data_IF_690556052813
#
_entry.id   IF_690556052813
#
_cell.length_a   1.000
_cell.length_b   1.000
_cell.length_c   1.000
_cell.angle_alpha   90.00
_cell.angle_beta   90.00
_cell.angle_gamma   90.00
#
_symmetry.space_group_name_H-M   'P 1'
#
loop_
_entity.id
_entity.type
_entity.pdbx_description
1 polymer ?
#
# COMPACT_ATOMS: atom_id res chain seq x y z
N UNK A 1 -38.13 -26.34 -37.36
CA UNK A 1 -38.25 -25.66 -36.06
C UNK A 1 -36.83 -25.53 -35.76
N UNK A 2 -36.58 -24.69 -35.62
CA UNK A 2 -34.91 -24.12 -35.05
C UNK A 2 -34.85 -23.56 -33.73
N UNK A 3 -34.47 -24.38 -32.60
CA UNK A 3 -34.13 -23.90 -30.94
C UNK A 3 -33.05 -22.68 -31.30
N UNK A 4 -33.33 -21.85 -31.21
CA UNK A 4 -32.10 -20.63 -30.48
C UNK A 4 -31.55 -21.18 -29.30
N UNK A 5 -30.31 -21.42 -29.28
CA UNK A 5 -29.75 -21.68 -28.03
C UNK A 5 -29.04 -20.21 -27.70
N UNK A 6 -29.89 -19.43 -26.24
CA UNK A 6 -29.15 -18.48 -26.00
C UNK A 6 -27.90 -18.92 -25.52
N UNK A 7 -26.94 -17.88 -25.84
CA UNK A 7 -26.00 -17.47 -25.44
C UNK A 7 -25.99 -16.73 -24.25
N UNK A 8 -25.86 -17.02 -23.11
CA UNK A 8 -25.78 -15.95 -22.06
C UNK A 8 -24.09 -15.96 -21.87
N UNK A 9 -23.72 -14.80 -22.34
CA UNK A 9 -22.30 -13.90 -21.70
C UNK A 9 -22.29 -13.68 -20.43
N UNK A 10 -21.70 -14.58 -19.67
CA UNK A 10 -21.33 -14.44 -18.29
C UNK A 10 -20.45 -12.73 -18.31
N UNK A 11 -20.57 -12.33 -17.68
CA UNK A 11 -19.89 -10.92 -17.49
C UNK A 11 -17.97 -11.56 -16.74
N UNK A 12 -16.89 -11.48 -17.43
CA UNK A 12 -15.86 -12.06 -17.05
C UNK A 12 -15.50 -11.18 -15.93
N UNK A 13 -15.68 -12.58 -14.49
CA UNK A 13 -15.52 -11.97 -12.88
C UNK A 13 -13.66 -11.83 -13.02
N UNK A 14 -13.94 -10.44 -13.14
CA UNK A 14 -12.37 -10.39 -12.81
C UNK A 14 -12.05 -10.12 -11.33
N UNK A 15 -11.72 -11.43 -10.43
CA UNK A 15 -11.05 -11.37 -9.16
C UNK A 15 -10.43 -10.30 -8.76
N UNK A 16 -11.39 -9.39 -7.99
CA UNK A 16 -10.72 -8.47 -7.17
C UNK A 16 -9.89 -8.70 -6.16
N UNK A 17 -8.51 -8.45 -6.19
CA UNK A 17 -7.09 -8.67 -5.61
C UNK A 17 -7.99 -7.98 -3.89
N UNK A 18 -8.42 -6.99 -3.84
CA UNK A 18 -8.97 -6.25 -2.67
C UNK A 18 -10.56 -6.68 -2.61
N UNK A 19 -11.16 -6.57 -1.59
CA UNK A 19 -12.58 -6.73 -1.17
C UNK A 19 -12.85 -5.94 0.18
N UNK A 20 -13.58 -4.91 0.39
CA UNK A 20 -13.69 -4.28 1.35
C UNK A 20 -14.96 -3.55 1.46
N UNK A 21 -15.72 -4.17 2.78
CA UNK A 21 -17.11 -4.39 2.45
C UNK A 21 -17.54 -3.32 4.12
N UNK A 22 -18.49 -2.06 4.20
CA UNK A 22 -18.94 -1.68 5.02
C UNK A 22 -17.78 -1.52 6.11
N UNK A 23 -16.20 -1.17 6.24
CA UNK A 23 -15.84 -1.47 7.28
C UNK A 23 -15.66 -0.27 7.75
N UNK A 24 -15.77 -0.79 9.21
CA UNK A 24 -16.26 0.34 10.55
C UNK A 24 -15.02 0.40 11.56
N UNK A 25 -14.83 1.60 12.11
CA UNK A 25 -13.70 1.28 13.24
C UNK A 25 -14.09 2.58 14.29
N UNK A 26 -14.49 1.88 15.43
CA UNK A 26 -15.35 2.94 16.40
C UNK A 26 -13.81 2.88 17.39
N UNK A 27 -13.25 4.26 18.29
CA UNK A 27 -12.85 4.14 19.48
C UNK A 27 -13.63 4.89 20.75
N UNK A 28 -14.24 4.31 20.93
CA UNK A 28 -15.25 4.73 21.85
C UNK A 28 -16.08 5.57 21.51
N UNK A 29 -16.04 6.86 21.51
CA UNK A 29 -16.99 8.14 20.66
C UNK A 29 -16.53 8.28 19.78
N UNK A 30 -15.58 8.10 19.16
CA UNK A 30 -14.82 8.57 18.13
C UNK A 30 -14.72 7.19 16.95
N UNK A 31 -15.25 7.65 15.83
CA UNK A 31 -15.45 7.16 14.87
C UNK A 31 -14.38 7.15 13.54
N UNK A 32 -13.47 6.00 13.52
CA UNK A 32 -12.33 6.31 12.49
C UNK A 32 -12.80 5.78 11.23
N UNK A 33 -13.68 4.69 11.14
CA UNK A 33 -14.00 4.17 10.06
C UNK A 33 -15.58 3.91 10.05
N UNK A 34 -16.22 4.83 8.34
CA UNK A 34 -17.89 4.93 8.83
C UNK A 34 -18.49 4.59 7.40
N UNK A 35 -17.68 2.95 7.43
CA UNK A 35 -18.27 2.07 6.11
C UNK A 35 -17.99 2.66 5.16
N UNK A 36 -16.45 1.89 5.15
CA UNK A 36 -15.97 2.16 3.78
C UNK A 36 -15.98 0.93 2.67
N UNK A 37 -16.64 1.01 1.79
CA UNK A 37 -16.39 0.00 0.67
C UNK A 37 -15.97 0.06 -0.67
N UNK A 38 -14.95 -0.89 -0.86
CA UNK A 38 -14.04 -0.56 -2.57
C UNK A 38 -13.76 -1.92 -2.88
N UNK A 39 -13.51 -1.97 -3.94
CA UNK A 39 -12.38 -3.72 -4.59
C UNK A 39 -11.91 -2.94 -5.33
N UNK A 40 -10.38 -3.49 -5.66
CA UNK A 40 -9.35 -3.41 -5.76
C UNK A 40 -8.71 -4.33 -6.89
N UNK A 41 -8.60 -4.20 -8.11
CA UNK A 41 -8.10 -5.81 -9.17
C UNK A 41 -6.43 -5.63 -9.09
N UNK A 42 -6.37 -6.44 -9.02
CA UNK A 42 -4.87 -6.91 -9.58
C UNK A 42 -4.07 -6.05 -10.12
N UNK A 43 -2.87 -5.61 -9.91
CA UNK A 43 -2.06 -4.58 -10.49
C UNK A 43 -2.45 -3.27 -10.55
N UNK A 44 -3.72 -3.04 -9.67
CA UNK A 44 -3.87 -1.44 -9.53
C UNK A 44 -3.06 -0.84 -8.85
N UNK A 45 -3.22 0.59 -8.74
CA UNK A 45 -2.27 1.75 -7.52
C UNK A 45 -3.53 1.95 -7.25
N UNK A 46 -3.62 2.49 -5.93
CA UNK A 46 -4.86 3.59 -5.61
C UNK A 46 -4.51 4.40 -4.78
N UNK A 47 -4.47 5.31 -4.86
CA UNK A 47 -4.01 6.62 -4.06
C UNK A 47 -5.23 6.99 -3.21
N UNK A 48 -4.92 7.08 -2.09
CA UNK A 48 -5.89 7.75 -0.37
C UNK A 48 -5.28 8.90 -0.67
N UNK A 49 -5.71 10.03 -0.55
CA UNK A 49 -5.66 11.45 -0.44
C UNK A 49 -6.69 11.40 0.70
N UNK A 50 -6.47 12.41 1.81
CA UNK A 50 -7.42 13.32 3.04
C UNK A 50 -6.45 13.88 4.00
N UNK A 51 -6.82 14.52 4.85
CA UNK A 51 -6.35 15.45 6.15
C UNK A 51 -5.82 14.55 7.22
N UNK A 52 -5.27 14.78 7.92
CA UNK A 52 -4.95 14.52 9.41
C UNK A 52 -6.25 14.00 10.06
N UNK A 53 -6.10 12.72 10.86
CA UNK A 53 -7.39 11.87 10.70
C UNK A 53 -8.57 12.17 10.08
N UNK A 54 -8.20 11.80 8.79
CA UNK A 54 -9.46 11.28 8.23
C UNK A 54 -9.49 9.76 8.27
N UNK A 55 -8.26 9.40 8.80
CA UNK A 55 -8.60 7.51 8.91
C UNK A 55 -7.75 6.37 7.84
N UNK A 56 -6.95 7.23 7.61
CA UNK A 56 -6.31 6.62 6.70
C UNK A 56 -5.34 5.15 6.92
N UNK A 57 -4.70 5.88 8.08
CA UNK A 57 -3.76 5.12 8.69
C UNK A 57 -4.40 3.61 9.56
N UNK A 58 -5.65 4.28 10.05
CA UNK A 58 -6.78 3.01 10.60
C UNK A 58 -7.50 2.01 9.57
N UNK A 59 -7.35 2.88 8.39
CA UNK A 59 -7.67 1.85 7.04
C UNK A 59 -6.46 0.85 6.98
N UNK A 60 -5.08 1.64 6.83
CA UNK A 60 -4.17 0.60 6.25
C UNK A 60 -4.27 -0.73 7.72
N UNK A 61 -3.93 -0.29 8.79
CA UNK A 61 -3.54 -1.10 10.28
C UNK A 61 -4.57 -2.53 9.77
N UNK A 62 -6.47 -1.73 9.30
CA UNK A 62 -7.20 -2.91 9.06
C UNK A 62 -6.70 -4.03 8.27
N UNK A 63 -6.33 -3.73 7.03
CA UNK A 63 -6.15 -4.26 5.65
C UNK A 63 -4.98 -4.89 6.20
N UNK A 64 -4.20 -4.42 6.91
CA UNK A 64 -2.46 -5.39 7.23
C UNK A 64 -2.76 -6.32 8.28
N UNK A 65 -4.14 -6.28 8.86
CA UNK A 65 -4.38 -7.16 10.51
C UNK A 65 -3.73 -6.65 11.29
N UNK A 66 -2.96 -5.88 11.51
CA UNK A 66 -2.55 -5.06 12.78
C UNK A 66 -3.70 -4.40 13.64
N UNK A 67 -5.10 -4.79 13.01
CA UNK A 67 -6.02 -3.78 13.93
C UNK A 67 -7.48 -4.62 13.38
N UNK A 68 -8.12 -5.05 14.69
CA UNK A 68 -10.00 -5.30 13.96
C UNK A 68 -10.38 -4.37 13.75
N UNK A 69 -11.19 -4.45 13.03
CA UNK A 69 -12.38 -3.38 12.76
C UNK A 69 -13.47 -3.45 13.82
N UNK A 70 -14.44 -2.68 13.96
CA UNK A 70 -15.56 -2.84 14.59
C UNK A 70 -16.62 -3.35 14.12
N UNK A 71 -16.70 -3.35 12.60
CA UNK A 71 -17.55 -3.86 11.87
C UNK A 71 -17.27 -3.91 10.54
N UNK A 72 -17.90 -4.79 9.53
CA UNK A 72 -17.78 -4.47 8.06
C UNK A 72 -16.80 -6.32 8.13
N UNK A 73 -16.45 -6.17 6.81
CA UNK A 73 -15.03 -7.35 5.96
C UNK A 73 -14.31 -6.73 5.14
N UNK A 74 -13.09 -7.30 4.91
CA UNK A 74 -12.06 -7.20 4.27
C UNK A 74 -11.34 -8.38 3.69
N UNK A 75 -11.45 -8.58 2.45
CA UNK A 75 -10.71 -9.41 1.97
C UNK A 75 -9.55 -9.40 1.20
N UNK A 76 -8.11 -9.83 1.19
CA UNK A 76 -7.05 -9.61 0.27
C UNK A 76 -6.22 -10.98 -0.03
N UNK A 77 -6.46 -11.28 -1.64
CA UNK A 77 -6.68 -12.75 -2.12
C UNK A 77 -6.77 -13.43 -2.17
N UNK A 78 -8.12 -13.43 -1.37
CA UNK A 78 -9.37 -14.52 -0.86
C UNK A 78 -9.12 -14.73 0.91
N UNK A 79 -7.93 -14.18 1.39
CA UNK A 79 -7.82 -14.13 2.49
C UNK A 79 -8.58 -13.43 3.35
N UNK A 80 -9.46 -13.77 4.37
CA UNK A 80 -10.15 -12.58 5.36
C UNK A 80 -8.94 -11.92 6.55
N UNK A 81 -8.91 -10.89 6.56
CA UNK A 81 -7.73 -9.82 6.89
C UNK A 81 -7.72 -9.85 8.84
N UNK A 82 -9.20 -11.02 9.07
CA UNK A 82 -9.40 -10.82 10.44
C UNK A 82 -9.15 -12.66 10.80
N UNK A 83 -8.58 -13.55 10.35
CA UNK A 83 -7.91 -14.14 10.45
C UNK A 83 -6.41 -14.47 10.57
N UNK A 84 -5.84 -13.10 9.46
CA UNK A 84 -4.50 -12.78 9.86
C UNK A 84 -3.63 -14.08 9.77
N UNK A 85 -3.67 -14.52 8.88
CA UNK A 85 -2.38 -15.90 9.24
C UNK A 85 -1.40 -15.51 8.06
N UNK A 86 -0.40 -16.98 8.80
CA UNK A 86 0.66 -16.67 8.01
C UNK A 86 0.79 -16.45 6.73
N UNK A 87 -0.47 -17.19 6.27
CA UNK A 87 -0.58 -16.98 4.48
C UNK A 87 -0.78 -15.34 4.06
N UNK A 88 -1.81 -14.55 4.51
CA UNK A 88 -1.93 -13.34 4.60
C UNK A 88 -1.16 -12.65 4.78
N UNK A 89 0.06 -12.85 5.27
CA UNK A 89 1.07 -12.25 5.30
C UNK A 89 2.22 -12.33 4.66
N UNK A 90 2.14 -13.27 3.97
CA UNK A 90 3.32 -13.86 2.78
C UNK A 90 2.78 -12.68 1.71
N UNK A 91 1.20 -12.28 1.46
CA UNK A 91 0.72 -11.72 0.32
C UNK A 91 1.35 -10.37 0.24
N UNK A 92 1.30 -9.69 1.44
CA UNK A 92 1.49 -8.14 2.07
C UNK A 92 2.45 -7.86 2.79
N UNK A 93 3.15 -6.61 1.49
CA UNK A 93 4.12 -5.61 1.67
C UNK A 93 4.00 -4.84 2.87
N UNK A 94 4.33 -4.20 4.00
CA UNK A 94 3.87 -2.46 4.81
C UNK A 94 4.64 -2.05 4.70
N UNK A 95 4.59 -0.61 4.54
CA UNK A 95 5.83 0.75 4.79
C UNK A 95 4.64 1.31 6.07
N UNK A 96 4.78 1.50 6.67
CA UNK A 96 4.68 2.35 7.32
C UNK A 96 5.82 3.85 7.86
N UNK A 97 4.90 4.91 8.56
CA UNK A 97 6.22 5.56 9.26
C UNK A 97 6.83 5.36 10.08
N UNK A 98 6.94 4.30 10.89
CA UNK A 98 7.99 3.03 10.90
C UNK A 98 8.48 2.41 10.27
N UNK A 99 9.62 2.77 9.38
CA UNK A 99 10.65 1.67 8.84
C UNK A 99 10.79 0.38 9.18
N UNK A 100 10.21 -0.15 10.93
CA UNK A 100 10.76 -1.19 11.24
C UNK A 100 11.99 -2.36 10.93
N UNK A 101 13.03 -0.97 10.93
CA UNK A 101 14.72 -1.62 10.29
C UNK A 101 14.96 -1.72 11.55
N UNK A 102 16.20 -2.30 12.00
CA UNK A 102 16.73 -2.24 13.50
C UNK A 102 17.94 -1.38 13.11
N UNK A 103 18.50 -0.19 14.12
CA UNK A 103 19.17 0.35 13.45
C UNK A 103 20.75 0.33 13.58
N UNK A 104 20.77 -0.61 14.73
CA UNK A 104 22.40 -1.23 14.98
C UNK A 104 22.48 -2.22 14.45
N UNK A 105 21.85 -2.72 13.65
CA UNK A 105 21.76 -4.10 12.41
C UNK A 105 22.60 -3.38 11.11
N UNK A 106 23.56 -3.88 10.66
CA UNK A 106 23.58 -3.23 9.05
C UNK A 106 22.27 -3.52 8.17
N UNK A 107 22.34 -3.15 6.66
CA UNK A 107 21.26 -3.35 5.98
C UNK A 107 21.28 -4.66 5.35
N UNK A 108 22.54 -5.62 5.51
CA UNK A 108 22.65 -7.13 5.19
C UNK A 108 21.76 -7.64 6.27
N UNK A 109 22.02 -7.24 7.32
CA UNK A 109 21.96 -7.78 8.64
C UNK A 109 20.17 -8.08 8.99
N UNK A 110 19.86 -6.78 8.40
CA UNK A 110 18.36 -6.71 8.72
C UNK A 110 17.44 -7.48 7.49
N UNK A 111 18.07 -7.55 6.25
CA UNK A 111 17.20 -8.20 5.45
C UNK A 111 17.79 -9.88 5.73
N UNK A 112 18.84 -9.71 6.65
CA UNK A 112 18.86 -11.68 6.60
C UNK A 112 17.91 -11.98 7.82
N UNK A 113 17.71 -11.16 8.77
CA UNK A 113 16.40 -11.42 9.87
C UNK A 113 15.52 -11.41 9.38
N UNK A 114 14.81 -10.50 8.27
CA UNK A 114 13.61 -10.63 7.60
C UNK A 114 13.07 -12.02 6.95
N UNK A 115 14.36 -11.89 6.16
CA UNK A 115 14.25 -13.61 5.23
C UNK A 115 13.78 -14.55 5.70
N UNK A 116 14.89 -14.79 6.94
CA UNK A 116 14.74 -16.02 7.66
C UNK A 116 13.62 -16.24 8.34
N UNK A 117 12.73 -14.67 8.91
CA UNK A 117 11.41 -14.86 9.47
C UNK A 117 10.54 -15.15 8.67
N UNK A 118 10.67 -15.00 7.40
CA UNK A 118 9.49 -15.38 5.98
C UNK A 118 9.98 -16.76 5.41
N UNK A 119 10.88 -17.34 6.24
CA UNK A 119 11.54 -18.87 5.76
C UNK A 119 11.82 -18.55 3.98
N UNK A 120 12.32 -17.66 4.04
CA UNK A 120 12.90 -17.30 2.13
C UNK A 120 14.12 -18.74 2.11
N UNK A 121 13.96 -19.44 0.89
CA UNK A 121 15.10 -20.18 0.22
C UNK A 121 16.00 -19.09 -0.37
N UNK A 122 17.44 -19.53 -0.05
CA UNK A 122 18.45 -18.54 -0.68
C UNK A 122 18.42 -16.98 0.09
N UNK A 123 18.26 -16.88 1.52
CA UNK A 123 18.04 -15.51 2.06
C UNK A 123 19.70 -14.58 2.04
N UNK A 124 20.54 -14.77 1.55
CA UNK A 124 21.51 -14.13 1.26
C UNK A 124 21.73 -13.79 -0.39
N UNK A 125 20.87 -14.35 -1.17
CA UNK A 125 21.37 -14.02 -2.59
C UNK A 125 20.36 -13.19 -2.21
N UNK A 126 18.71 -13.38 -1.82
CA UNK A 126 17.52 -12.37 -1.60
C UNK A 126 17.86 -11.38 -0.85
N UNK A 127 18.79 -11.17 0.08
CA UNK A 127 18.45 -9.81 0.85
C UNK A 127 19.75 -9.05 -0.14
N UNK A 128 20.73 -9.32 -0.97
CA UNK A 128 21.28 -8.66 -1.56
C UNK A 128 21.53 -8.14 -2.84
N UNK A 129 20.38 -8.83 -3.52
CA UNK A 129 19.35 -8.93 -4.59
C UNK A 129 18.20 -7.60 -4.35
N UNK A 130 17.58 -7.40 -3.12
CA UNK A 130 16.97 -6.36 -2.40
C UNK A 130 17.41 -5.39 -2.14
N UNK A 131 18.65 -5.11 -1.74
CA UNK A 131 19.49 -4.26 -1.33
C UNK A 131 20.15 -3.43 -3.02
N UNK A 132 20.67 -4.45 -3.66
CA UNK A 132 20.88 -3.71 -4.77
C UNK A 132 19.83 -3.37 -5.83
N UNK A 133 18.14 -3.43 -6.10
CA UNK A 133 17.64 -2.88 -6.42
C UNK A 133 16.71 -2.05 -5.36
N UNK A 134 17.35 -1.15 -3.75
CA UNK A 134 16.95 -0.44 -3.36
C UNK A 134 18.22 0.90 -3.61
N UNK A 135 19.07 0.38 -4.44
CA UNK A 135 20.50 0.73 -5.08
C UNK A 135 21.28 1.58 -3.31
N UNK A 136 21.49 0.42 -2.83
CA UNK A 136 22.05 0.69 -1.42
C UNK A 136 23.21 -0.22 -1.40
N UNK A 137 23.77 -1.03 -2.19
CA UNK A 137 24.76 -1.99 -2.28
C UNK A 137 26.11 -1.64 -1.89
N UNK A 138 26.52 -0.44 -2.15
CA UNK A 138 27.96 -0.01 -2.14
C UNK A 138 27.51 0.50 -0.19
N UNK A 139 26.48 0.44 0.50
CA UNK A 139 26.48 0.59 2.19
C UNK A 139 25.62 -0.50 2.78
N UNK A 140 25.45 -1.63 2.20
CA UNK A 140 24.86 -2.79 2.64
C UNK A 140 25.58 -3.25 3.95
N UNK A 141 27.31 -3.32 4.34
CA UNK A 141 27.66 -3.24 5.55
C UNK A 141 27.49 -1.97 6.81
N UNK A 142 27.26 -0.87 6.31
CA UNK A 142 27.41 0.40 7.22
C UNK A 142 25.76 -0.30 8.05
N UNK A 143 25.55 0.09 9.64
CA UNK A 143 24.51 0.38 9.79
C UNK A 143 23.87 1.02 9.91
N UNK A 144 22.11 0.57 9.87
CA UNK A 144 20.75 1.51 9.26
C UNK A 144 20.66 2.99 9.82
N UNK A 145 21.38 2.86 11.31
CA UNK A 145 21.53 4.39 12.09
C UNK A 145 21.95 5.45 11.07
N UNK A 146 23.32 4.90 10.20
CA UNK A 146 23.89 6.38 9.44
C UNK A 146 23.06 6.18 8.40
N UNK A 147 21.85 5.69 7.80
CA UNK A 147 21.00 6.20 6.80
C UNK A 147 20.86 7.44 6.64
N UNK A 148 20.71 8.02 5.76
CA UNK A 148 19.61 9.32 5.70
C UNK A 148 18.30 8.59 5.80
N UNK A 149 17.20 9.72 5.93
CA UNK A 149 16.04 8.95 5.85
C UNK A 149 15.53 8.56 4.60
N UNK A 150 15.77 8.79 3.25
CA UNK A 150 15.64 8.59 2.28
C UNK A 150 15.90 7.02 2.01
N UNK A 151 17.13 6.86 2.53
CA UNK A 151 18.11 5.14 2.44
C UNK A 151 17.45 4.55 3.54
N UNK A 152 16.67 5.11 4.70
CA UNK A 152 15.93 4.43 5.90
C UNK A 152 14.42 3.91 4.57
N UNK A 153 14.27 5.24 3.64
CA UNK A 153 12.46 4.73 3.58
C UNK A 153 12.98 3.78 2.18
N UNK A 154 13.79 3.95 1.37
CA UNK A 154 14.32 2.73 0.42
C UNK A 154 14.59 1.10 0.77
N UNK A 155 15.22 1.56 1.95
CA UNK A 155 15.64 0.08 2.51
C UNK A 155 14.40 -1.05 3.29
N UNK A 156 13.30 0.13 3.65
CA UNK A 156 12.24 -0.31 4.68
C UNK A 156 11.09 -1.25 3.21
N UNK A 157 11.38 -0.17 2.05
CA UNK A 157 10.30 -1.16 0.69
C UNK A 157 10.97 -2.22 0.74
N UNK A 158 12.48 -1.98 0.71
CA UNK A 158 13.28 -3.80 0.14
C UNK A 158 13.08 -4.68 0.94
N UNK A 159 12.54 -4.45 2.23
CA UNK A 159 12.13 -5.17 3.58
C UNK A 159 10.72 -5.75 3.37
N UNK A 160 10.19 -4.65 2.81
CA UNK A 160 8.78 -4.66 2.61
C UNK A 160 8.16 -5.86 1.42
N UNK A 161 9.26 -5.82 0.63
CA UNK A 161 8.95 -6.71 -0.86
C UNK A 161 10.34 -8.05 -1.11
N UNK A 162 10.89 -8.25 0.46
CA UNK A 162 11.51 -9.21 0.06
C UNK A 162 10.87 -10.43 -0.02
N UNK A 163 10.05 -11.07 0.74
CA UNK A 163 9.31 -12.14 0.31
C UNK A 163 8.15 -12.31 -0.59
N UNK A 164 8.20 -11.10 -1.83
CA UNK A 164 7.72 -10.78 -2.95
C UNK A 164 6.26 -10.89 -2.90
N UNK A 165 5.27 -10.20 -1.90
CA UNK A 165 4.28 -9.84 -1.89
C UNK A 165 3.21 -9.27 -2.73
N UNK A 166 2.19 -10.09 -2.98
CA UNK A 166 1.06 -9.68 -4.01
C UNK A 166 0.72 -8.17 -4.37
N UNK A 167 0.34 -7.38 -2.84
CA UNK A 167 -0.13 -6.55 -2.51
C UNK A 167 0.80 -5.25 -1.31
N UNK A 168 1.19 -4.48 -1.75
CA UNK A 168 1.82 -3.31 -1.20
C UNK A 168 0.81 -2.05 -0.39
N UNK A 169 0.82 -2.24 1.49
CA UNK A 169 0.74 -0.90 1.58
C UNK A 169 1.75 -0.27 1.89
N UNK A 170 1.07 1.46 1.76
CA UNK A 170 2.28 2.49 2.19
C UNK A 170 1.73 3.58 2.83
N UNK A 171 1.92 3.38 3.95
CA UNK A 171 1.21 4.80 4.77
C UNK A 171 2.01 6.10 4.67
N UNK A 172 1.80 7.10 4.01
CA UNK A 172 2.54 8.07 4.03
C UNK A 172 4.45 7.74 3.81
N UNK A 173 4.37 7.39 2.35
CA UNK A 173 5.64 7.18 2.31
C UNK A 173 6.75 8.26 2.02
N UNK A 174 6.13 9.27 1.41
CA UNK A 174 6.98 10.41 1.19
C UNK A 174 7.76 11.48 2.07
N UNK A 175 7.14 11.37 3.65
CA UNK A 175 6.27 12.12 4.31
C UNK A 175 8.04 12.42 4.99
N UNK A 176 9.10 13.43 5.05
CA UNK A 176 9.92 14.38 5.41
C UNK A 176 11.46 13.44 4.55
N UNK A 177 10.80 13.38 3.66
CA UNK A 177 12.09 13.42 2.23
C UNK A 177 12.22 14.46 1.74
N UNK A 178 13.60 14.49 1.19
CA UNK A 178 14.07 15.56 0.15
C UNK A 178 13.96 15.94 -1.56
N UNK A 179 13.42 16.47 -1.77
CA UNK A 179 13.40 15.59 -4.02
C UNK A 179 14.39 14.56 -4.17
N UNK A 180 15.58 14.91 -3.77
CA UNK A 180 16.19 13.49 -4.38
C UNK A 180 15.56 12.09 -4.15
N UNK A 181 15.52 12.09 -2.53
CA UNK A 181 14.76 11.44 -2.11
C UNK A 181 13.09 10.60 -2.52
N UNK A 182 12.66 11.57 -2.67
CA UNK A 182 11.17 11.48 -3.11
C UNK A 182 10.95 10.64 -4.48
N UNK A 183 12.49 11.23 -5.58
CA UNK A 183 12.30 10.83 -6.70
C UNK A 183 12.67 9.56 -6.75
N UNK A 184 14.10 9.07 -6.02
CA UNK A 184 14.07 7.83 -5.80
C UNK A 184 13.15 6.80 -5.39
N UNK A 185 12.14 7.00 -4.32
CA UNK A 185 11.48 6.16 -4.04
C UNK A 185 10.47 5.75 -5.12
N UNK A 186 9.72 7.19 -5.71
CA UNK A 186 8.99 7.20 -6.95
C UNK A 186 9.08 6.15 -7.94
N UNK A 187 10.74 6.13 -8.51
CA UNK A 187 11.50 5.12 -9.71
C UNK A 187 11.12 3.91 -8.88
N UNK A 188 11.69 3.53 -7.78
CA UNK A 188 10.96 2.37 -6.98
C UNK A 188 10.01 1.86 -6.90
N UNK A 189 9.01 2.92 -6.65
CA UNK A 189 7.50 2.27 -6.41
C UNK A 189 7.01 2.17 -8.09
N UNK A 190 7.54 2.79 -8.71
CA UNK A 190 7.25 2.65 -10.20
C UNK A 190 7.40 1.34 -11.05
N UNK A 191 8.50 1.07 -10.60
CA UNK A 191 9.38 -0.48 -11.31
C UNK A 191 7.97 -1.57 -10.49
N UNK A 192 8.44 -1.20 -8.66
CA UNK A 192 7.15 -2.27 -8.38
C UNK A 192 5.37 -2.22 -9.11
N UNK A 193 4.93 -1.23 -9.41
CA UNK A 193 3.79 -1.22 -10.40
C UNK A 193 3.49 -1.92 -11.60
N UNK A 194 4.90 -2.21 -12.18
CA UNK A 194 5.45 -2.21 -13.56
C UNK A 194 5.06 -3.69 -12.94
N UNK A 195 5.59 -4.36 -12.21
CA UNK A 195 5.72 -5.60 -11.68
C UNK A 195 4.29 -6.53 -11.63
N UNK A 196 3.36 -5.76 -11.72
CA UNK A 196 2.14 -6.06 -11.17
C UNK A 196 1.73 -6.07 -10.42
N UNK A 197 1.87 -6.00 -9.09
CA UNK A 197 1.66 -5.63 -7.79
C UNK A 197 0.63 -4.83 -7.61
N UNK A 198 -0.50 -5.22 -6.24
CA UNK A 198 -1.33 -4.50 -6.04
C UNK A 198 -1.09 -3.06 -5.31
N UNK A 199 -1.10 -1.76 -5.57
CA UNK A 199 -0.77 -1.08 -4.35
C UNK A 199 -1.62 -0.27 -3.88
N UNK A 200 -1.69 0.20 -2.13
CA UNK A 200 -2.34 1.13 -1.37
C UNK A 200 -1.41 2.32 -1.64
N UNK A 201 -1.85 3.31 -1.43
CA UNK A 201 -0.61 4.38 -0.55
C UNK A 201 -1.55 5.07 0.16
N UNK A 202 -1.66 5.43 1.11
CA UNK A 202 -1.72 7.41 1.81
C UNK A 202 -1.29 8.21 1.57
N UNK A 203 -1.66 9.29 1.34
CA UNK A 203 -0.45 10.59 1.42
C UNK A 203 -1.74 11.68 1.27
N UNK A 204 -1.05 13.11 2.05
CA UNK A 204 -1.33 14.34 1.98
C UNK A 204 -0.28 14.71 0.76
N UNK A 205 0.07 14.40 0.13
CA UNK A 205 0.84 15.21 -0.82
C UNK A 205 -0.16 14.96 -2.60
N UNK A 206 -0.42 15.55 -2.85
CA UNK A 206 -1.47 15.46 -3.96
C UNK A 206 -0.37 15.02 -5.31
N UNK A 207 0.68 15.98 -5.52
CA UNK A 207 1.24 15.92 -6.84
C UNK A 207 2.19 14.70 -6.78
N UNK A 208 2.67 13.63 -5.84
CA UNK A 208 3.26 12.44 -5.81
C UNK A 208 2.15 11.39 -5.47
N UNK A 209 1.16 11.70 -5.26
CA UNK A 209 -0.16 10.77 -5.20
C UNK A 209 -0.68 10.69 -7.08
N UNK A 210 -0.94 11.60 -7.15
CA UNK A 210 -1.47 11.76 -8.40
C UNK A 210 -0.59 10.70 -10.06
N UNK A 211 0.70 11.28 -9.55
CA UNK A 211 1.52 10.93 -10.65
C UNK A 211 1.66 9.26 -10.83
N UNK A 212 1.53 8.88 -9.93
CA UNK A 212 1.79 7.24 -10.06
C UNK A 212 0.53 6.50 -9.58
N UNK A 213 -0.68 6.95 -9.60
CA UNK A 213 -2.01 6.28 -9.26
C UNK A 213 -2.71 5.82 -10.55
N UNK A 214 -3.43 4.65 -10.50
CA UNK A 214 -4.51 4.46 -11.69
C UNK A 214 -6.00 4.72 -11.30
N UNK A 215 -5.98 4.81 -9.67
CA UNK A 215 -6.97 5.62 -9.17
C UNK A 215 -7.05 6.33 -7.89
N UNK A 216 -8.28 7.38 -7.64
CA UNK A 216 -8.02 8.27 -6.74
C UNK A 216 -8.79 7.72 -5.82
N UNK A 217 -8.81 7.75 -4.31
CA UNK A 217 -10.05 7.78 -3.44
C UNK A 217 -9.82 9.40 -2.51
N UNK A 218 -10.79 9.86 -2.09
CA UNK A 218 -10.34 10.76 -1.34
C UNK A 218 -11.23 10.76 -0.06
N UNK A 219 -10.72 10.87 1.38
CA UNK A 219 -11.15 10.28 2.28
C UNK A 219 -11.13 11.30 3.33
N UNK A 220 -12.64 11.47 4.13
CA UNK A 220 -13.22 11.85 5.30
C UNK A 220 -13.33 11.85 6.10
N UNK A 221 -13.29 11.86 7.33
CA UNK A 221 -14.27 11.73 8.52
C UNK A 221 -14.82 10.28 8.72
N UNK A 222 -13.56 9.18 7.95
CA UNK A 222 -13.46 7.85 8.07
C UNK A 222 -14.47 7.32 6.83
N UNK A 223 -14.82 8.24 5.77
CA UNK A 223 -15.45 7.85 4.60
C UNK A 223 -14.68 8.16 3.34
N UNK A 224 -14.99 7.39 2.36
CA UNK A 224 -14.27 7.94 0.58
C UNK A 224 -15.61 8.83 0.37
N UNK A 225 -15.19 10.13 -0.06
CA UNK A 225 -16.12 10.76 -0.57
C UNK A 225 -16.25 11.04 -2.44
N UNK A 226 -14.07 9.94 -2.48
CA UNK A 226 -14.90 9.90 -4.01
C UNK A 226 -13.56 9.27 -4.00
N UNK A 227 -14.22 8.16 -4.95
CA UNK A 227 -13.22 7.25 -5.92
C UNK A 227 -13.32 6.81 -7.07
N UNK A 228 -12.47 7.35 -7.81
CA UNK A 228 -12.79 7.43 -9.20
C UNK A 228 -11.13 6.93 -9.79
N UNK A 229 -11.80 6.76 -11.10
CA UNK A 229 -10.17 6.45 -11.87
C UNK A 229 -9.64 7.74 -12.16
N UNK A 230 -7.98 7.53 -12.88
CA UNK A 230 -7.35 8.76 -12.62
C UNK A 230 -7.47 9.24 -13.89
N UNK A 231 -8.46 8.37 -15.20
CA UNK A 231 -8.14 9.27 -16.51
C UNK A 231 -9.66 9.86 -16.23
N UNK A 232 -10.52 10.02 -15.28
CA UNK A 232 -11.72 10.32 -14.97
C UNK A 232 -11.41 12.18 -14.51
N UNK A 233 -10.01 12.13 -13.74
CA UNK A 233 -10.32 13.43 -12.72
C UNK A 233 -9.27 14.45 -13.64
N UNK A 234 -10.05 15.54 -13.08
CA UNK A 234 -9.38 16.74 -13.85
C UNK A 234 -7.78 17.19 -13.15
N UNK A 235 -6.93 16.59 -13.64
CA UNK A 235 -5.27 17.04 -12.97
C UNK A 235 -5.25 18.12 -12.62
N UNK A 236 -5.09 19.31 -13.29
CA UNK A 236 -5.19 20.61 -13.50
C UNK A 236 -5.63 20.88 -12.10
N UNK A 237 -6.78 20.84 -12.15
CA UNK A 237 -7.76 21.52 -10.91
C UNK A 237 -8.10 20.93 -9.76
N UNK A 238 -7.57 19.45 -9.97
CA UNK A 238 -7.71 18.63 -8.91
C UNK A 238 -7.36 19.14 -7.10
N UNK A 239 -6.12 19.73 -7.18
CA UNK A 239 -5.96 20.62 -5.64
C UNK A 239 -7.42 21.55 -5.48
N UNK A 240 -8.09 22.22 -6.28
CA UNK A 240 -9.13 23.20 -6.26
C UNK A 240 -10.48 22.08 -5.74
N UNK A 241 -10.94 21.16 -6.73
CA UNK A 241 -11.41 19.91 -6.73
C UNK A 241 -11.80 19.34 -5.34
N UNK A 242 -10.53 18.87 -4.83
CA UNK A 242 -10.14 18.47 -3.13
C UNK A 242 -10.58 19.06 -2.11
N UNK A 243 -10.05 20.99 -2.19
CA UNK A 243 -10.21 21.50 -0.86
C UNK A 243 -11.91 21.66 -1.18
N UNK A 244 -12.65 21.83 -2.31
CA UNK A 244 -14.21 21.55 -2.28
C UNK A 244 -14.79 20.48 -1.88
N UNK A 245 -14.53 19.34 -1.99
CA UNK A 245 -14.81 18.38 -1.73
C UNK A 245 -14.62 17.68 -0.20
N UNK A 246 -13.67 18.99 0.46
CA UNK A 246 -13.51 18.30 2.14
C UNK A 246 -14.18 19.31 2.69
N UNK A 247 -14.35 20.79 2.32
CA UNK A 247 -15.64 21.31 3.01
C UNK A 247 -17.22 21.20 2.99
N UNK A 248 -17.44 20.23 2.46
CA UNK A 248 -19.19 19.68 2.46
C UNK A 248 -19.11 18.77 3.29
#
# INVERSE_FOLDING_TARGET
MVSRMNEQTHPSSSHSTIQVRDLRKDFGYLQALSGVSFDLNKGEFLTIFGPNGAGKTTLIKILTGLMHPTSGSAIIDGFDVLECDAELRNQIGVISHATCLYPDLTALENLLFYAKLYCLDDPEERANESIKAAGLQLRRHDQVRTYSRGMQQRMAIARATLHNPSVLFLDEPFTGLDLSATNALKDQLHDLHIDKRTIIMTTHDISCGLEMCDRVAIQNKGKFLLLESIDRIDLENFEHFYTEVLEK
#
